data_IF_376127196903
#
_entry.id   IF_376127196903
#
_cell.length_a   1.000
_cell.length_b   1.000
_cell.length_c   1.000
_cell.angle_alpha   90.00
_cell.angle_beta   90.00
_cell.angle_gamma   90.00
#
_symmetry.space_group_name_H-M   'P 1'
#
loop_
_entity.id
_entity.type
_entity.pdbx_description
1 polymer ?
#
# COMPACT_ATOMS: atom_id res chain seq x y z
N UNK A 1 40.08 -6.73 -16.54
CA UNK A 1 39.93 -5.77 -17.67
C UNK A 1 38.81 -5.24 -17.25
N UNK A 2 39.25 -3.89 -16.63
CA UNK A 2 38.81 -2.97 -16.03
C UNK A 2 38.00 -2.29 -16.87
N UNK A 3 37.01 -1.59 -17.10
CA UNK A 3 35.98 -0.86 -17.68
C UNK A 3 35.46 0.22 -17.19
N UNK A 4 35.71 1.30 -16.95
CA UNK A 4 34.99 2.67 -16.11
C UNK A 4 33.94 3.05 -17.26
N UNK A 5 33.26 3.25 -16.08
CA UNK A 5 32.15 4.36 -16.77
C UNK A 5 31.88 5.55 -16.57
N UNK A 6 32.25 6.21 -17.48
CA UNK A 6 32.23 7.86 -16.99
C UNK A 6 31.48 8.73 -17.25
N UNK A 7 30.19 9.14 -16.08
CA UNK A 7 29.73 9.70 -16.04
C UNK A 7 29.32 11.12 -16.67
N UNK A 8 28.98 11.61 -17.55
CA UNK A 8 29.25 12.57 -17.99
C UNK A 8 28.16 13.88 -17.31
N UNK A 9 28.16 14.35 -16.31
CA UNK A 9 26.63 15.40 -16.30
C UNK A 9 26.45 16.43 -17.15
N UNK A 10 25.44 16.53 -17.36
CA UNK A 10 24.78 17.72 -18.12
C UNK A 10 23.99 18.66 -17.78
N UNK A 11 25.07 20.17 -17.61
CA UNK A 11 24.02 21.01 -16.80
C UNK A 11 23.75 22.08 -17.71
N UNK A 12 22.67 22.14 -17.64
CA UNK A 12 21.74 23.55 -18.61
C UNK A 12 21.26 24.43 -17.96
N UNK A 13 22.45 25.88 -18.21
CA UNK A 13 22.56 27.27 -17.67
C UNK A 13 21.23 27.76 -18.51
N UNK A 14 20.20 28.27 -17.72
CA UNK A 14 19.58 29.06 -18.21
C UNK A 14 20.24 30.52 -17.99
N UNK A 15 20.09 31.57 -19.00
CA UNK A 15 20.13 33.14 -19.29
C UNK A 15 19.20 33.49 -19.46
N UNK A 16 18.88 34.73 -18.27
CA UNK A 16 17.62 35.08 -18.50
C UNK A 16 18.61 37.00 -19.24
N UNK A 17 17.55 36.88 -20.42
CA UNK A 17 18.10 38.21 -20.67
C UNK A 17 17.25 39.60 -20.59
N UNK A 18 18.03 40.27 -19.82
CA UNK A 18 16.77 41.83 -19.32
C UNK A 18 16.97 42.53 -20.53
N UNK A 19 16.01 42.98 -21.25
CA UNK A 19 15.46 43.62 -21.61
C UNK A 19 14.96 45.61 -20.70
N UNK A 20 16.00 46.02 -20.97
CA UNK A 20 15.33 47.98 -20.49
C UNK A 20 14.96 48.50 -21.40
N UNK A 21 14.17 49.07 -21.40
CA UNK A 21 13.50 50.07 -22.55
C UNK A 21 13.28 51.07 -21.97
N UNK A 22 14.21 51.92 -22.09
CA UNK A 22 13.62 53.30 -21.93
C UNK A 22 13.57 54.26 -22.87
N UNK A 23 11.98 55.19 -22.73
CA UNK A 23 11.90 56.15 -23.71
C UNK A 23 10.38 56.47 -23.95
N UNK A 24 10.37 57.93 -23.53
CA UNK A 24 8.82 58.54 -24.00
C UNK A 24 8.90 59.81 -22.75
N UNK A 25 9.13 60.84 -23.38
CA UNK A 25 8.67 62.63 -22.50
C UNK A 25 6.69 62.24 -22.46
N UNK A 26 6.73 62.67 -21.43
CA UNK A 26 5.10 62.40 -21.35
C UNK A 26 5.32 64.56 -21.59
N UNK A 27 3.84 64.78 -21.97
CA UNK A 27 3.53 66.60 -21.90
C UNK A 27 2.54 66.58 -20.71
N UNK A 28 2.94 67.85 -20.04
CA UNK A 28 2.16 68.36 -18.67
C UNK A 28 0.65 67.91 -18.87
N UNK A 29 0.08 67.30 -18.49
CA UNK A 29 -1.58 66.96 -17.96
C UNK A 29 -2.14 67.97 -17.00
N UNK A 30 -2.92 68.61 -17.33
CA UNK A 30 -3.94 69.52 -16.71
C UNK A 30 -4.34 68.97 -15.31
N UNK A 31 -4.34 70.27 -14.45
CA UNK A 31 -4.58 69.08 -13.14
C UNK A 31 -6.27 69.07 -13.24
N UNK A 32 -6.51 67.25 -12.72
CA UNK A 32 -7.59 67.19 -12.57
C UNK A 32 -8.14 67.64 -11.45
N UNK A 33 -9.60 67.75 -11.19
CA UNK A 33 -10.11 68.09 -10.11
C UNK A 33 -10.28 66.98 -8.92
N UNK A 34 -10.39 67.42 -7.54
CA UNK A 34 -10.23 66.20 -6.71
C UNK A 34 -11.80 65.28 -6.84
N UNK A 35 -11.07 64.23 -6.95
CA UNK A 35 -12.39 63.40 -6.85
C UNK A 35 -12.92 62.98 -5.17
N UNK A 36 -14.06 63.58 -5.07
CA UNK A 36 -14.59 62.74 -4.01
C UNK A 36 -14.28 61.51 -3.37
N UNK A 37 -14.32 61.27 -2.26
CA UNK A 37 -13.76 60.26 -1.24
C UNK A 37 -14.73 59.01 -1.40
N UNK A 38 -14.32 58.09 -1.97
CA UNK A 38 -15.10 56.93 -2.30
C UNK A 38 -15.11 56.48 -0.30
N UNK A 39 -16.43 56.41 0.06
CA UNK A 39 -16.98 56.17 1.40
C UNK A 39 -15.85 54.58 1.16
N UNK A 40 -15.60 54.53 2.63
CA UNK A 40 -14.89 53.27 2.98
C UNK A 40 -15.69 52.38 3.08
N UNK A 41 -15.40 51.24 1.74
CA UNK A 41 -15.58 49.40 1.56
C UNK A 41 -15.42 49.13 3.01
N UNK A 42 -17.11 49.01 4.09
CA UNK A 42 -16.78 47.80 5.33
C UNK A 42 -15.98 46.47 4.60
N UNK A 43 -14.82 46.57 6.09
CA UNK A 43 -14.17 45.06 5.54
C UNK A 43 -14.79 43.73 5.63
N UNK A 44 -15.22 43.38 4.33
CA UNK A 44 -16.10 41.77 4.53
C UNK A 44 -15.03 41.18 5.30
N UNK A 45 -15.49 40.97 6.30
CA UNK A 45 -15.18 39.63 7.76
C UNK A 45 -15.03 38.44 6.75
N UNK A 46 -13.67 37.92 6.81
CA UNK A 46 -13.26 37.06 5.94
C UNK A 46 -14.53 35.53 6.58
N UNK A 47 -14.96 35.51 5.61
CA UNK A 47 -15.40 34.04 5.92
C UNK A 47 -14.80 33.03 5.83
N UNK A 48 -14.70 32.61 7.44
CA UNK A 48 -14.15 30.94 7.49
C UNK A 48 -14.45 29.97 6.28
N UNK A 49 -14.03 29.89 5.41
CA UNK A 49 -14.62 28.36 4.64
C UNK A 49 -13.53 27.33 4.72
N UNK A 50 -14.01 26.71 4.52
CA UNK A 50 -13.04 25.16 4.53
C UNK A 50 -13.11 24.40 3.39
N UNK A 51 -12.22 23.71 3.01
CA UNK A 51 -12.41 23.51 0.99
C UNK A 51 -11.27 22.29 1.49
N UNK A 52 -11.42 21.49 0.29
CA UNK A 52 -10.76 20.12 -0.13
C UNK A 52 -10.35 20.03 -1.78
N UNK A 53 -9.05 20.01 -1.97
CA UNK A 53 -8.82 20.01 -3.41
C UNK A 53 -7.46 19.06 -3.36
N UNK A 54 -7.48 18.58 -4.86
CA UNK A 54 -6.78 17.23 -4.88
C UNK A 54 -6.39 16.96 -6.18
N UNK A 55 -5.87 15.92 -6.29
CA UNK A 55 -6.27 15.43 -7.86
C UNK A 55 -6.75 13.76 -7.63
N UNK A 56 -7.57 13.71 -8.69
CA UNK A 56 -8.00 12.09 -8.73
C UNK A 56 -6.55 11.23 -9.62
N UNK A 57 -6.18 10.38 -9.19
CA UNK A 57 -5.44 9.38 -10.33
C UNK A 57 -5.48 8.25 -10.45
N UNK A 58 -5.19 7.09 -11.10
CA UNK A 58 -4.83 5.60 -11.12
C UNK A 58 -3.89 5.00 -10.35
N UNK A 59 -4.24 4.07 -9.43
CA UNK A 59 -3.31 3.56 -8.46
C UNK A 59 -2.39 2.52 -9.34
N UNK A 60 -1.19 2.84 -8.95
CA UNK A 60 0.29 2.55 -9.49
C UNK A 60 0.74 3.22 -10.84
N UNK A 61 -0.24 3.43 -11.89
CA UNK A 61 -0.04 4.57 -12.55
C UNK A 61 0.28 5.88 -12.70
N UNK A 62 -0.56 6.36 -11.79
CA UNK A 62 -0.46 7.73 -11.24
C UNK A 62 -1.09 8.49 -12.21
N UNK A 63 -1.50 8.41 -13.24
CA UNK A 63 -2.23 8.92 -14.41
C UNK A 63 -3.03 9.39 -14.00
N UNK A 64 -3.55 10.69 -14.34
CA UNK A 64 -5.14 11.66 -14.10
C UNK A 64 -6.49 10.56 -14.45
N UNK A 65 -7.22 10.72 -13.57
CA UNK A 65 -8.62 10.32 -13.92
C UNK A 65 -9.51 11.65 -14.43
N UNK A 66 -9.95 11.76 -15.36
CA UNK A 66 -10.66 12.77 -15.69
C UNK A 66 -11.66 12.39 -15.85
N UNK A 67 -12.97 13.61 -15.25
CA UNK A 67 -14.68 13.20 -15.32
C UNK A 67 -14.66 12.48 -14.09
N UNK A 68 -14.23 11.78 -12.88
CA UNK A 68 -14.21 11.18 -11.94
C UNK A 68 -15.13 12.07 -11.44
N UNK A 69 -16.53 11.44 -10.45
CA UNK A 69 -17.57 11.99 -9.76
C UNK A 69 -17.06 11.97 -8.30
N UNK A 70 -17.32 13.13 -7.62
CA UNK A 70 -16.61 13.04 -5.54
C UNK A 70 -18.27 12.87 -5.14
N UNK A 71 -18.73 12.15 -4.73
CA UNK A 71 -20.07 12.47 -4.00
C UNK A 71 -20.18 12.49 -2.62
N UNK A 72 -19.74 13.75 -1.64
CA UNK A 72 -19.74 13.86 0.17
C UNK A 72 -21.17 12.93 0.33
N UNK A 73 -20.60 12.76 1.36
CA UNK A 73 -21.58 11.95 2.49
C UNK A 73 -22.66 13.06 3.14
N UNK A 74 -22.31 14.24 3.05
CA UNK A 74 -23.33 15.18 3.43
C UNK A 74 -23.63 16.26 2.64
N UNK A 75 -24.60 17.42 3.01
CA UNK A 75 -25.25 18.01 1.55
C UNK A 75 -24.29 19.01 1.00
N UNK A 76 -23.53 18.53 0.49
CA UNK A 76 -22.47 19.09 -0.57
C UNK A 76 -23.29 18.25 -1.79
N UNK A 77 -23.32 19.52 -3.03
CA UNK A 77 -23.44 18.68 -4.09
C UNK A 77 -22.15 18.23 -4.75
N UNK A 78 -22.59 17.02 -5.27
CA UNK A 78 -21.10 16.47 -6.27
C UNK A 78 -20.61 17.16 -6.88
N UNK A 79 -19.16 16.69 -7.15
CA UNK A 79 -18.20 17.79 -7.90
C UNK A 79 -17.63 16.99 -8.98
N UNK A 80 -17.71 17.01 -9.72
CA UNK A 80 -16.82 16.31 -11.26
C UNK A 80 -15.27 16.77 -11.29
N UNK A 81 -14.50 15.81 -11.49
CA UNK A 81 -12.73 16.26 -11.59
C UNK A 81 -13.52 16.83 -13.06
N UNK A 82 -11.87 17.73 -13.09
CA UNK A 82 -11.59 18.48 -14.51
C UNK A 82 -10.65 16.73 -15.64
N UNK A 83 -10.20 17.46 -16.35
CA UNK A 83 -9.57 16.17 -17.53
C UNK A 83 -8.50 15.91 -16.98
N UNK A 84 -7.60 16.86 -15.96
CA UNK A 84 -6.84 16.54 -15.45
C UNK A 84 -6.84 15.64 -14.39
N UNK A 85 -7.88 15.46 -13.77
CA UNK A 85 -8.06 14.74 -12.47
C UNK A 85 -8.08 15.55 -11.35
N UNK A 86 -8.23 17.23 -11.29
CA UNK A 86 -8.28 17.84 -10.39
C UNK A 86 -9.54 18.28 -9.89
N UNK A 87 -9.79 18.14 -8.59
CA UNK A 87 -11.57 18.68 -8.33
C UNK A 87 -11.01 19.53 -7.06
N UNK A 88 -12.30 20.42 -6.51
CA UNK A 88 -12.30 21.10 -5.57
C UNK A 88 -13.98 20.75 -4.86
N UNK A 89 -13.84 20.35 -3.88
CA UNK A 89 -14.78 20.01 -2.71
C UNK A 89 -15.47 21.67 -2.44
N UNK A 90 -16.45 21.97 -2.35
CA UNK A 90 -17.05 23.61 -2.44
C UNK A 90 -16.31 24.10 -0.91
N UNK A 91 -16.60 25.52 -0.71
CA UNK A 91 -16.48 26.06 0.51
C UNK A 91 -17.52 25.43 1.50
N UNK A 92 -16.92 25.58 2.66
CA UNK A 92 -17.96 25.14 4.03
C UNK A 92 -17.59 26.07 5.02
N UNK A 93 -18.58 26.68 5.20
CA UNK A 93 -19.08 27.71 6.58
C UNK A 93 -18.49 27.09 7.95
N UNK A 94 -19.28 25.73 8.00
CA UNK A 94 -19.02 24.81 9.18
C UNK A 94 -18.70 23.26 8.90
N UNK A 95 -17.55 23.09 8.45
CA UNK A 95 -17.22 21.60 8.30
C UNK A 95 -17.09 20.57 9.50
N UNK A 96 -17.93 19.24 9.21
CA UNK A 96 -17.62 18.59 10.45
C UNK A 96 -16.53 18.40 11.03
N UNK A 97 -16.27 18.37 12.20
CA UNK A 97 -14.60 18.19 13.28
C UNK A 97 -14.30 16.99 12.95
N UNK A 98 -14.94 15.90 12.49
CA UNK A 98 -14.62 14.68 12.01
C UNK A 98 -13.85 14.42 10.64
N UNK A 99 -13.46 13.33 10.54
CA UNK A 99 -13.35 13.13 9.03
C UNK A 99 -14.55 12.74 7.93
N UNK A 100 -14.49 12.86 6.85
CA UNK A 100 -15.92 12.68 6.15
C UNK A 100 -16.12 11.91 4.92
N UNK A 101 -16.84 10.90 4.92
CA UNK A 101 -16.91 9.78 3.96
C UNK A 101 -17.51 10.81 2.64
N UNK A 102 -16.31 10.44 1.34
CA UNK A 102 -16.53 10.67 -0.12
C UNK A 102 -16.60 9.66 -0.83
N UNK A 103 -17.80 8.91 -1.61
CA UNK A 103 -17.75 8.40 -2.84
C UNK A 103 -17.10 8.86 -3.34
N UNK A 104 -15.72 7.61 -4.53
CA UNK A 104 -15.47 8.67 -6.09
C UNK A 104 -15.29 7.09 -7.28
N UNK A 105 -16.10 8.18 -7.89
CA UNK A 105 -16.55 6.82 -8.93
C UNK A 105 -16.04 7.58 -10.34
N UNK A 106 -15.46 6.48 -11.25
CA UNK A 106 -15.26 7.28 -12.55
C UNK A 106 -15.36 5.78 -13.16
N UNK A 107 -15.55 6.29 -15.07
CA UNK A 107 -15.62 4.92 -15.92
C UNK A 107 -14.64 4.24 -15.79
N UNK A 108 -14.80 2.84 -15.68
CA UNK A 108 -13.36 1.66 -16.06
C UNK A 108 -12.68 1.64 -14.54
N UNK A 109 -13.53 2.54 -13.31
CA UNK A 109 -12.40 2.49 -11.93
C UNK A 109 -13.64 1.23 -10.76
N UNK A 110 -12.91 0.90 -10.25
CA UNK A 110 -13.37 0.62 -8.96
C UNK A 110 -14.07 2.00 -8.05
N UNK A 111 -15.30 1.48 -7.79
CA UNK A 111 -15.33 2.63 -7.09
C UNK A 111 -14.84 2.57 -5.79
N UNK A 112 -14.62 3.77 -5.00
CA UNK A 112 -13.31 4.09 -3.83
C UNK A 112 -14.39 4.85 -2.56
N UNK A 113 -14.20 4.49 -1.61
CA UNK A 113 -14.82 5.72 -0.43
C UNK A 113 -13.79 5.56 0.36
N UNK A 114 -13.58 7.10 0.51
CA UNK A 114 -12.19 7.54 1.06
C UNK A 114 -12.81 8.87 2.12
N UNK A 115 -11.98 9.20 3.04
CA UNK A 115 -12.23 9.91 4.45
C UNK A 115 -11.55 11.43 3.88
N UNK A 116 -11.99 12.58 3.73
CA UNK A 116 -11.36 13.99 3.48
C UNK A 116 -11.36 14.48 5.14
N UNK A 117 -10.18 14.32 5.73
CA UNK A 117 -10.73 16.45 6.87
C UNK A 117 -10.51 17.13 6.33
N UNK A 118 -11.04 18.07 6.52
CA UNK A 118 -11.12 19.95 6.03
C UNK A 118 -9.98 20.38 6.63
N UNK A 119 -9.73 21.35 6.07
CA UNK A 119 -8.73 22.29 6.37
C UNK A 119 -9.17 23.76 6.23
N UNK A 120 -9.25 24.98 7.46
CA UNK A 120 -9.35 25.90 6.66
C UNK A 120 -8.58 27.03 5.45
N UNK A 121 -9.32 27.01 4.52
CA UNK A 121 -8.39 27.53 3.55
C UNK A 121 -8.65 26.33 2.63
N UNK A 122 -8.35 26.59 1.31
CA UNK A 122 -7.98 25.57 0.41
C UNK A 122 -6.96 24.88 0.70
N UNK A 123 -7.42 23.34 1.21
CA UNK A 123 -6.65 22.27 1.25
C UNK A 123 -6.04 21.42 -0.05
N UNK A 124 -4.65 21.37 -0.48
CA UNK A 124 -3.77 21.61 -1.62
C UNK A 124 -3.39 20.09 -1.00
N UNK A 125 -3.33 19.13 -2.14
CA UNK A 125 -2.71 17.72 -1.53
C UNK A 125 -3.77 16.66 -1.47
N UNK A 126 -5.06 16.83 -1.29
CA UNK A 126 -5.90 15.58 -0.72
C UNK A 126 -5.78 14.66 -1.98
N UNK A 127 -4.93 13.77 -2.68
CA UNK A 127 -4.92 12.94 -3.72
C UNK A 127 -5.57 11.76 -3.10
N UNK A 128 -6.86 11.79 -4.31
CA UNK A 128 -7.06 9.76 -4.39
C UNK A 128 -6.69 9.30 -5.28
N UNK A 129 -6.76 7.57 -5.54
CA UNK A 129 -5.91 6.98 -6.17
C UNK A 129 -7.42 5.80 -6.27
N UNK A 130 -7.87 5.86 -7.80
CA UNK A 130 -8.86 4.95 -7.80
C UNK A 130 -8.06 3.18 -8.65
N UNK A 131 -8.25 2.14 -8.23
CA UNK A 131 -8.08 1.22 -9.25
C UNK A 131 -8.58 1.18 -10.65
N UNK A 132 -8.26 0.69 -11.52
CA UNK A 132 -8.65 0.19 -12.72
C UNK A 132 -9.71 -0.55 -12.81
N UNK A 133 -10.48 -0.81 -13.13
CA UNK A 133 -11.30 -1.88 -13.35
C UNK A 133 -10.82 -3.18 -15.31
N UNK A 134 -9.78 -3.13 -14.82
CA UNK A 134 -9.42 -3.33 -16.61
C UNK A 134 -8.17 -4.32 -16.10
N UNK A 135 -7.07 -5.09 -16.67
CA UNK A 135 -5.82 -5.94 -16.30
C UNK A 135 -5.49 -4.97 -16.80
N UNK A 136 -4.34 -5.19 -15.67
CA UNK A 136 -3.94 -6.33 -15.08
C UNK A 136 -4.84 -6.53 -13.64
N UNK A 137 -5.90 -5.58 -13.37
CA UNK A 137 -6.84 -5.82 -12.25
C UNK A 137 -7.62 -6.87 -12.88
N UNK A 138 -7.61 -7.84 -11.62
CA UNK A 138 -8.92 -8.32 -11.23
C UNK A 138 -9.52 -8.74 -9.71
N UNK A 139 -10.57 -7.92 -10.06
CA UNK A 139 -11.54 -8.49 -8.91
C UNK A 139 -11.87 -9.66 -8.09
N UNK A 140 -12.16 -10.94 -8.80
CA UNK A 140 -11.69 -11.93 -8.11
C UNK A 140 -10.46 -12.42 -7.69
N UNK A 141 -8.94 -12.18 -8.04
CA UNK A 141 -8.00 -12.18 -7.93
C UNK A 141 -7.77 -11.51 -6.30
N UNK A 142 -8.27 -10.07 -6.48
CA UNK A 142 -8.16 -8.97 -5.56
C UNK A 142 -8.91 -9.97 -4.50
N UNK A 143 -10.45 -10.36 -4.39
CA UNK A 143 -11.14 -10.49 -3.04
C UNK A 143 -10.08 -12.14 -2.76
N UNK A 144 -9.56 -13.14 -3.37
CA UNK A 144 -9.01 -14.30 -2.79
C UNK A 144 -7.78 -13.70 -2.03
N UNK A 145 -6.95 -13.02 -2.92
CA UNK A 145 -5.16 -12.32 -2.19
C UNK A 145 -5.21 -11.39 -1.05
N UNK A 146 -6.87 -10.45 -0.83
CA UNK A 146 -6.61 -9.71 0.14
C UNK A 146 -7.79 -9.50 1.25
N UNK A 147 -8.95 -10.53 0.71
CA UNK A 147 -9.67 -10.83 1.38
C UNK A 147 -10.59 -12.00 1.92
N UNK A 148 -9.04 -12.79 1.63
CA UNK A 148 -9.88 -14.16 1.84
C UNK A 148 -10.69 -14.90 1.69
N UNK A 149 -11.41 -14.89 0.00
CA UNK A 149 -12.37 -15.01 -0.56
C UNK A 149 -12.34 -16.66 -1.25
N UNK A 150 -11.05 -17.05 -1.38
CA UNK A 150 -10.78 -18.21 -0.96
C UNK A 150 -10.93 -19.43 -0.26
N UNK A 151 -9.98 -18.78 1.09
CA UNK A 151 -9.83 -19.61 2.17
C UNK A 151 -11.33 -19.48 2.98
N UNK A 152 -12.23 -18.53 2.92
CA UNK A 152 -13.71 -18.11 3.22
C UNK A 152 -14.48 -19.22 2.82
N UNK A 153 -14.25 -19.94 1.46
CA UNK A 153 -15.02 -21.23 0.72
C UNK A 153 -15.22 -21.66 1.91
N UNK A 154 -14.81 -22.25 3.09
CA UNK A 154 -14.67 -23.31 4.27
C UNK A 154 -15.50 -22.68 5.38
N UNK A 155 -15.63 -21.38 4.98
CA UNK A 155 -16.29 -20.50 6.31
C UNK A 155 -16.47 -19.50 5.65
N UNK A 156 -18.03 -18.96 5.46
CA UNK A 156 -18.55 -18.34 4.86
C UNK A 156 -19.12 -17.29 5.92
N UNK A 157 -18.21 -16.24 5.96
CA UNK A 157 -18.05 -14.74 6.14
C UNK A 157 -17.92 -13.11 5.33
N UNK A 158 -18.06 -12.39 5.93
CA UNK A 158 -17.77 -11.19 5.15
C UNK A 158 -16.68 -11.37 4.64
N UNK A 159 -16.59 -10.59 3.63
CA UNK A 159 -14.70 -10.24 2.88
C UNK A 159 -13.83 -9.59 3.91
N UNK A 160 -12.79 -9.91 4.12
CA UNK A 160 -11.82 -9.61 5.25
C UNK A 160 -11.29 -7.95 5.09
N UNK A 161 -10.95 -7.34 6.09
CA UNK A 161 -10.31 -5.64 5.66
C UNK A 161 -8.45 -6.49 5.10
N UNK A 162 -8.29 -5.05 4.56
CA UNK A 162 -6.84 -5.45 4.43
C UNK A 162 -5.88 -5.28 5.83
N UNK A 163 -5.20 -6.55 5.40
CA UNK A 163 -4.11 -6.95 6.82
C UNK A 163 -3.11 -6.12 6.55
N UNK A 164 -2.45 -5.08 5.83
CA UNK A 164 -1.13 -5.17 5.46
C UNK A 164 -0.19 -4.28 6.94
N UNK A 165 1.13 -5.00 6.89
CA UNK A 165 1.69 -4.17 8.01
C UNK A 165 1.84 -2.67 7.60
N UNK A 166 1.97 -1.64 8.97
CA UNK A 166 1.95 -0.31 8.42
C UNK A 166 3.75 0.48 8.81
N UNK A 167 4.40 -0.48 9.02
CA UNK A 167 5.63 -0.24 9.82
C UNK A 167 6.84 -1.27 9.02
N UNK A 168 7.88 -1.04 9.21
CA UNK A 168 9.08 -2.20 8.76
C UNK A 168 8.97 -3.23 9.73
N UNK A 169 8.72 -4.25 9.11
CA UNK A 169 9.05 -5.64 9.45
C UNK A 169 10.66 -5.84 10.31
N UNK A 170 10.84 -6.41 11.07
CA UNK A 170 12.19 -6.88 11.73
C UNK A 170 11.96 -8.51 11.92
N UNK A 171 12.82 -9.03 11.66
CA UNK A 171 12.83 -10.62 11.83
C UNK A 171 14.12 -11.27 12.89
N UNK A 172 13.35 -12.23 13.54
CA UNK A 172 14.66 -12.99 14.12
C UNK A 172 14.13 -14.58 13.53
N UNK A 173 15.38 -15.26 13.45
CA UNK A 173 15.44 -16.53 13.08
C UNK A 173 15.78 -17.32 14.07
N UNK A 174 15.34 -18.42 14.11
CA UNK A 174 15.88 -19.78 15.05
C UNK A 174 16.82 -19.82 14.44
N UNK A 175 17.92 -20.40 15.24
CA UNK A 175 19.05 -21.13 14.18
C UNK A 175 18.88 -22.92 15.17
N UNK A 176 18.09 -23.10 15.79
CA UNK A 176 18.00 -24.22 16.56
C UNK A 176 16.25 -24.85 16.13
N UNK A 177 16.06 -25.76 15.19
CA UNK A 177 14.53 -26.40 15.46
C UNK A 177 13.85 -26.80 16.61
N UNK A 178 12.45 -27.38 16.60
CA UNK A 178 11.81 -28.05 18.30
C UNK A 178 12.48 -28.73 18.67
N UNK A 179 13.05 -29.73 18.18
CA UNK A 179 13.97 -30.75 18.77
C UNK A 179 15.87 -30.50 19.40
N UNK A 180 15.86 -29.02 19.92
CA UNK A 180 17.10 -28.64 19.73
C UNK A 180 18.22 -28.95 18.94
N UNK A 181 17.91 -29.20 17.68
CA UNK A 181 19.08 -29.23 16.66
C UNK A 181 19.33 -28.65 16.21
N UNK A 182 20.95 -28.00 15.66
CA UNK A 182 21.07 -27.21 14.86
C UNK A 182 19.70 -27.01 13.57
N UNK A 183 19.52 -26.13 12.95
CA UNK A 183 19.17 -26.02 11.35
C UNK A 183 20.56 -25.98 10.59
N UNK A 184 20.22 -26.82 9.72
CA UNK A 184 21.25 -26.96 8.47
C UNK A 184 21.91 -25.58 7.73
N UNK A 185 22.69 -25.07 7.63
CA UNK A 185 23.76 -24.11 7.49
C UNK A 185 22.79 -23.33 6.01
N UNK A 186 22.42 -24.76 4.84
CA UNK A 186 21.99 -24.20 3.75
C UNK A 186 20.31 -23.93 4.00
N UNK A 187 19.38 -24.58 4.80
CA UNK A 187 18.14 -23.80 4.78
C UNK A 187 18.10 -22.29 5.42
N UNK A 188 19.05 -22.13 6.70
CA UNK A 188 19.34 -21.10 6.98
C UNK A 188 19.43 -19.79 5.70
N UNK A 189 20.49 -20.39 5.31
CA UNK A 189 20.75 -19.46 3.93
C UNK A 189 19.78 -19.18 3.20
N UNK A 190 19.35 -20.16 2.89
CA UNK A 190 17.69 -19.93 1.89
C UNK A 190 16.80 -19.34 2.41
N UNK A 191 16.44 -19.73 3.74
CA UNK A 191 15.12 -18.77 4.71
C UNK A 191 15.51 -17.02 4.82
N UNK A 192 17.00 -17.19 5.16
CA UNK A 192 17.46 -15.73 5.08
C UNK A 192 17.29 -14.62 3.76
N UNK A 193 18.04 -15.38 2.71
CA UNK A 193 17.68 -14.61 1.23
C UNK A 193 16.22 -14.44 1.00
N UNK A 194 15.09 -15.41 1.33
CA UNK A 194 13.98 -15.53 1.25
C UNK A 194 13.21 -14.32 2.19
N UNK A 195 13.59 -13.80 2.98
CA UNK A 195 12.71 -12.87 4.04
C UNK A 195 13.55 -11.82 3.62
N UNK A 196 14.63 -11.55 2.52
CA UNK A 196 14.81 -9.85 2.41
C UNK A 196 14.53 -9.70 0.77
N UNK A 197 14.23 -11.12 0.42
CA UNK A 197 13.20 -10.82 -0.83
C UNK A 197 11.73 -10.44 -1.24
N UNK A 198 11.60 -11.06 0.08
CA UNK A 198 9.82 -11.35 -0.13
C UNK A 198 9.00 -9.65 0.66
N UNK A 199 9.75 -9.03 1.62
CA UNK A 199 9.36 -8.19 2.17
C UNK A 199 9.18 -7.18 0.85
N UNK A 200 10.06 -6.39 0.35
CA UNK A 200 10.11 -5.51 -0.83
C UNK A 200 9.35 -6.43 -1.58
N UNK A 201 8.50 -7.29 -2.12
CA UNK A 201 8.18 -7.52 -3.11
C UNK A 201 6.78 -7.68 -3.14
N UNK A 202 6.18 -8.14 -1.34
CA UNK A 202 4.76 -7.84 -0.99
C UNK A 202 4.39 -6.78 -0.71
N UNK A 203 5.74 -5.68 -0.79
CA UNK A 203 5.22 -4.57 0.23
C UNK A 203 5.18 -3.66 -1.27
N UNK A 204 4.94 -3.85 -2.65
CA UNK A 204 5.46 -3.12 -3.84
C UNK A 204 6.61 -1.99 -3.50
N UNK A 205 7.67 -2.87 -2.82
CA UNK A 205 8.84 -1.72 -2.24
C UNK A 205 8.86 -0.30 -1.09
N UNK A 206 7.63 -0.53 -0.69
CA UNK A 206 7.08 -0.05 0.30
C UNK A 206 7.69 0.36 1.39
N UNK A 207 8.50 -0.85 1.99
CA UNK A 207 9.31 -1.45 2.93
C UNK A 207 9.96 -2.47 2.32
N UNK A 208 11.25 -2.31 3.38
CA UNK A 208 12.37 -3.49 3.02
C UNK A 208 12.45 -4.00 4.02
N UNK A 209 13.27 -5.41 3.98
CA UNK A 209 13.18 -6.30 5.49
C UNK A 209 14.10 -5.02 6.49
N UNK A 210 13.77 -5.02 7.63
CA UNK A 210 14.39 -4.30 8.75
C UNK A 210 15.66 -5.23 9.23
N UNK A 211 15.83 -5.38 10.21
CA UNK A 211 17.39 -6.28 11.23
C UNK A 211 16.63 -7.81 11.10
N UNK A 212 17.33 -8.34 9.95
CA UNK A 212 17.11 -9.49 10.47
C UNK A 212 18.61 -10.44 11.63
N UNK A 213 17.74 -10.72 12.48
CA UNK A 213 18.63 -11.35 13.65
C UNK A 213 18.53 -13.37 13.56
N UNK A 214 19.63 -13.61 14.14
CA UNK A 214 19.49 -14.94 14.47
C UNK A 214 20.10 -15.49 15.77
N UNK A 215 19.83 -16.55 16.45
CA UNK A 215 19.79 -17.07 17.49
C UNK A 215 19.28 -18.18 17.91
N UNK A 216 19.40 -18.49 19.01
CA UNK A 216 19.46 -19.98 19.81
C UNK A 216 18.25 -20.13 20.42
N UNK A 217 17.53 -18.72 20.96
CA UNK A 217 16.74 -18.60 21.65
C UNK A 217 15.55 -18.83 21.80
N UNK A 218 14.82 -18.63 22.28
CA UNK A 218 12.59 -18.34 21.85
C UNK A 218 12.94 -17.44 22.43
N UNK A 219 12.39 -15.82 21.36
CA UNK A 219 12.52 -14.68 21.37
C UNK A 219 10.67 -14.27 22.05
N UNK A 220 10.86 -13.37 23.06
CA UNK A 220 9.07 -12.97 23.26
C UNK A 220 8.74 -12.23 21.52
N UNK A 221 7.17 -12.76 21.72
CA UNK A 221 6.70 -11.84 20.71
C UNK A 221 6.40 -10.37 20.87
N UNK A 222 7.62 -9.62 19.90
CA UNK A 222 7.32 -8.27 19.95
C UNK A 222 7.33 -7.58 18.62
N UNK A 223 6.31 -6.25 19.05
CA UNK A 223 5.64 -5.52 18.23
C UNK A 223 6.92 -4.98 17.08
N UNK A 224 6.58 -5.01 15.85
CA UNK A 224 7.08 -4.94 14.24
C UNK A 224 8.68 -5.91 14.68
N UNK A 225 8.11 -7.18 15.13
CA UNK A 225 9.16 -8.38 14.25
C UNK A 225 8.35 -9.83 14.65
N UNK A 226 9.00 -10.63 13.52
CA UNK A 226 8.71 -11.86 13.15
C UNK A 226 9.48 -12.81 13.24
N UNK A 227 8.61 -13.71 14.45
CA UNK A 227 9.99 -14.61 15.06
C UNK A 227 9.81 -16.20 13.63
N UNK A 228 10.66 -16.18 13.28
CA UNK A 228 10.74 -17.16 12.77
C UNK A 228 11.14 -18.48 13.18
N UNK A 229 10.60 -19.88 13.61
CA UNK A 229 10.89 -21.07 14.05
C UNK A 229 10.67 -21.91 12.86
N UNK A 230 11.60 -23.34 13.31
CA UNK A 230 11.78 -24.43 12.41
C UNK A 230 11.39 -25.73 13.06
N UNK A 231 10.33 -26.57 12.41
CA UNK A 231 9.67 -27.78 13.27
C UNK A 231 10.23 -28.82 12.26
N UNK A 232 10.57 -29.79 12.82
CA UNK A 232 10.97 -31.12 12.14
C UNK A 232 9.79 -32.33 12.60
N UNK A 233 9.95 -33.66 12.00
CA UNK A 233 8.88 -34.63 11.87
C UNK A 233 7.17 -33.86 12.07
N UNK A 234 6.72 -33.23 10.74
CA UNK A 234 5.45 -32.62 10.70
C UNK A 234 4.65 -33.93 10.32
N UNK A 235 4.06 -34.53 10.88
CA UNK A 235 2.98 -35.40 10.48
C UNK A 235 1.72 -35.16 9.63
N UNK A 236 1.56 -33.37 9.72
CA UNK A 236 0.42 -32.89 8.93
C UNK A 236 1.09 -32.71 7.95
N UNK A 237 1.87 -32.82 6.89
CA UNK A 237 2.40 -32.72 5.39
C UNK A 237 2.29 -30.88 5.50
N UNK A 238 1.97 -30.55 6.29
CA UNK A 238 2.56 -28.84 6.42
C UNK A 238 3.73 -28.45 6.06
N UNK A 239 4.28 -27.88 4.88
CA UNK A 239 4.99 -26.89 4.53
C UNK A 239 5.37 -25.95 5.41
N UNK A 240 4.63 -25.21 5.76
CA UNK A 240 4.91 -23.79 6.44
C UNK A 240 3.40 -23.36 7.20
N UNK A 241 3.66 -22.39 8.28
CA UNK A 241 2.38 -21.75 8.38
C UNK A 241 2.63 -20.65 9.05
N UNK A 242 1.73 -19.33 8.84
CA UNK A 242 2.08 -17.98 9.44
C UNK A 242 0.07 -17.31 9.50
N UNK A 243 0.28 -16.29 10.66
CA UNK A 243 -0.97 -15.47 11.04
C UNK A 243 -0.66 -14.17 10.12
N UNK A 244 -2.01 -14.02 9.34
CA UNK A 244 -2.18 -13.02 8.27
C UNK A 244 -1.97 -11.52 8.97
N UNK A 245 -1.08 -11.16 8.44
CA UNK A 245 -1.08 -9.85 8.61
C UNK A 245 -0.60 -9.58 10.41
N UNK A 246 -0.50 -10.33 11.53
CA UNK A 246 -0.46 -10.59 12.63
C UNK A 246 1.25 -9.44 13.01
N UNK A 247 0.77 -8.76 13.91
CA UNK A 247 2.20 -8.08 14.46
C UNK A 247 2.10 -7.65 16.55
N UNK A 248 2.92 -8.28 16.78
CA UNK A 248 3.65 -8.84 16.33
C UNK A 248 3.73 -10.22 15.34
N UNK A 249 4.64 -10.75 14.68
CA UNK A 249 4.56 -11.95 13.69
C UNK A 249 5.17 -13.01 14.66
N UNK A 250 4.56 -14.33 13.35
CA UNK A 250 5.29 -15.68 13.80
C UNK A 250 5.10 -16.40 12.49
N UNK A 251 6.16 -17.18 11.81
CA UNK A 251 6.36 -17.93 10.86
C UNK A 251 6.95 -19.33 11.48
N UNK A 252 6.35 -19.77 10.78
CA UNK A 252 6.56 -21.84 11.39
C UNK A 252 7.46 -22.44 10.34
N UNK A 253 8.27 -22.90 9.74
CA UNK A 253 8.69 -23.39 8.65
C UNK A 253 9.18 -24.83 8.94
N UNK A 254 8.49 -26.29 8.28
CA UNK A 254 8.63 -27.23 8.47
C UNK A 254 9.81 -27.75 7.68
N UNK A 255 10.87 -28.51 8.28
CA UNK A 255 11.90 -28.92 7.48
C UNK A 255 11.71 -30.57 6.90
N UNK A 256 12.04 -30.97 6.16
CA UNK A 256 11.99 -31.82 5.59
C UNK A 256 10.57 -32.32 4.85
N UNK A 257 9.59 -31.43 5.10
CA UNK A 257 8.19 -31.85 4.60
C UNK A 257 8.03 -31.20 2.87
N UNK A 258 8.20 -30.32 2.41
CA UNK A 258 8.34 -29.78 1.05
C UNK A 258 10.04 -29.49 0.63
N UNK A 259 10.26 -30.59 0.49
CA UNK A 259 11.72 -30.63 -0.23
C UNK A 259 11.86 -30.43 -1.80
N UNK A 260 13.17 -29.74 -1.81
CA UNK A 260 13.56 -29.39 -3.14
C UNK A 260 14.51 -29.94 -3.91
N UNK A 261 14.80 -31.40 -3.96
CA UNK A 261 16.14 -32.24 -4.24
C UNK A 261 17.02 -32.05 -2.82
N UNK A 262 17.95 -31.55 -2.40
CA UNK A 262 18.93 -31.57 -1.34
C UNK A 262 17.92 -30.09 -0.62
N UNK A 263 17.18 -29.26 -1.06
CA UNK A 263 17.29 -27.97 -0.02
C UNK A 263 15.84 -28.68 0.56
N UNK A 264 15.59 -28.16 2.08
CA UNK A 264 14.79 -28.87 2.63
C UNK A 264 13.79 -27.71 3.29
N UNK A 265 13.99 -26.37 2.87
CA UNK A 265 13.24 -25.33 3.00
C UNK A 265 13.27 -24.53 1.83
N UNK A 266 12.53 -24.77 0.59
CA UNK A 266 12.74 -24.50 -0.34
C UNK A 266 12.60 -22.32 -0.26
N UNK A 267 13.02 -21.68 -0.76
CA UNK A 267 12.22 -20.51 -0.54
C UNK A 267 11.09 -20.10 -0.73
N UNK A 268 10.63 -20.65 -1.34
CA UNK A 268 9.24 -20.69 -2.04
C UNK A 268 8.03 -20.80 -1.11
N UNK A 269 8.42 -21.64 -0.08
CA UNK A 269 8.02 -21.85 1.11
C UNK A 269 8.12 -20.74 1.74
N UNK A 270 9.11 -20.40 2.44
CA UNK A 270 9.00 -18.90 3.18
C UNK A 270 8.69 -17.94 3.01
N UNK A 271 8.80 -17.51 1.32
CA UNK A 271 8.60 -16.11 0.79
C UNK A 271 6.66 -16.74 0.81
N UNK A 272 6.13 -17.56 0.34
CA UNK A 272 4.78 -17.74 0.77
C UNK A 272 4.03 -17.54 2.53
N UNK A 273 5.26 -17.80 2.91
CA UNK A 273 4.54 -17.75 4.61
C UNK A 273 4.84 -16.23 5.04
N UNK A 274 5.83 -15.72 4.52
CA UNK A 274 6.14 -14.03 4.59
C UNK A 274 4.81 -13.11 3.99
N UNK A 275 4.19 -13.67 2.83
CA UNK A 275 2.99 -13.39 2.01
C UNK A 275 2.03 -12.87 2.89
N UNK A 276 1.85 -14.49 3.76
CA UNK A 276 0.84 -14.31 5.59
C UNK A 276 1.06 -13.35 5.92
N UNK A 277 2.07 -13.15 6.38
CA UNK A 277 2.75 -12.33 7.77
C UNK A 277 2.75 -11.01 6.87
N UNK A 278 2.67 -10.54 5.99
CA UNK A 278 2.62 -9.13 5.36
C UNK A 278 1.08 -8.60 5.02
N UNK A 279 0.07 -10.00 4.97
CA UNK A 279 -1.25 -9.31 5.18
C UNK A 279 -2.35 -10.44 3.68
N UNK A 280 -1.46 -11.33 3.28
CA UNK A 280 -1.87 -12.15 2.07
C UNK A 280 -2.24 -13.03 2.20
N UNK A 281 -3.86 -13.87 1.69
CA UNK A 281 -4.71 -14.96 1.45
C UNK A 281 -3.97 -15.74 0.38
N UNK A 282 -4.44 -17.21 0.64
CA UNK A 282 -4.28 -17.69 -0.72
C UNK A 282 -5.17 -17.43 -1.91
N UNK A 283 -5.30 -17.65 -2.77
CA UNK A 283 -5.77 -17.84 -4.43
C UNK A 283 -5.41 -19.49 -5.20
N UNK A 284 -6.92 -19.01 -5.46
CA UNK A 284 -7.03 -20.22 -6.68
C UNK A 284 -5.99 -20.31 -7.91
N UNK A 285 -5.16 -19.65 -8.11
CA UNK A 285 -4.33 -19.80 -9.12
C UNK A 285 -2.94 -20.78 -9.19
N UNK A 286 -3.12 -21.83 -9.70
CA UNK A 286 -1.66 -22.61 -9.28
C UNK A 286 -0.21 -21.70 -9.61
N UNK A 287 -0.44 -20.77 -10.38
CA UNK A 287 0.74 -20.17 -10.59
C UNK A 287 1.45 -19.50 -10.13
N UNK A 288 0.25 -18.65 -8.82
CA UNK A 288 0.82 -17.61 -7.45
C UNK A 288 1.37 -18.69 -6.48
N UNK A 289 2.39 -17.58 -5.87
CA UNK A 289 3.09 -18.14 -4.50
C UNK A 289 2.16 -18.39 -4.06
N UNK A 290 1.33 -17.79 -3.74
CA UNK A 290 0.22 -17.94 -2.97
C UNK A 290 -1.22 -18.78 -3.11
N UNK A 291 -0.58 -20.15 -3.64
CA UNK A 291 -1.62 -21.13 -3.69
C UNK A 291 -1.44 -21.90 -2.27
N UNK A 292 -2.64 -22.77 -2.12
CA UNK A 292 -2.25 -23.50 -0.99
C UNK A 292 -1.31 -24.40 -0.78
N UNK A 293 -1.00 -25.01 -2.27
CA UNK A 293 -0.36 -26.20 -2.31
C UNK A 293 1.02 -26.28 -3.06
N UNK A 294 1.86 -26.81 -2.29
CA UNK A 294 3.00 -27.04 -3.01
C UNK A 294 3.26 -27.87 -4.39
N UNK A 295 3.65 -26.94 -5.31
CA UNK A 295 3.36 -27.37 -6.87
C UNK A 295 4.51 -28.43 -7.09
N UNK A 296 5.60 -29.01 -5.92
CA UNK A 296 6.36 -29.87 -6.56
C UNK A 296 7.72 -28.83 -7.18
N UNK A 297 7.54 -27.34 -7.24
CA UNK A 297 8.08 -26.60 -8.21
C UNK A 297 9.10 -26.01 -7.10
N UNK A 298 10.33 -26.38 -7.72
CA UNK A 298 11.39 -25.64 -6.46
C UNK A 298 12.02 -24.08 -7.13
N UNK A 299 11.10 -23.77 -7.44
CA UNK A 299 11.03 -22.25 -7.69
C UNK A 299 11.96 -21.34 -6.56
N UNK A 300 13.09 -20.35 -6.53
CA UNK A 300 13.70 -19.34 -5.45
C UNK A 300 11.95 -18.89 -5.25
N UNK A 301 11.09 -18.55 -5.49
CA UNK A 301 10.26 -18.20 -4.75
C UNK A 301 10.29 -16.50 -5.63
N UNK A 302 8.98 -16.13 -6.78
CA UNK A 302 8.83 -14.72 -6.83
C UNK A 302 7.54 -14.64 -7.25
N UNK A 303 6.89 -13.47 -6.86
CA UNK A 303 5.61 -12.91 -6.98
C UNK A 303 5.31 -13.43 -8.51
N UNK A 304 3.96 -13.33 -8.70
CA UNK A 304 3.36 -13.87 -10.02
C UNK A 304 2.92 -12.10 -10.98
N UNK A 305 2.76 -11.82 -12.00
CA UNK A 305 2.66 -10.13 -12.31
C UNK A 305 1.35 -9.98 -11.41
N UNK A 306 0.44 -10.85 -11.34
CA UNK A 306 -1.27 -10.59 -11.09
C UNK A 306 -1.00 -10.43 -9.13
N UNK A 307 0.01 -10.93 -8.30
CA UNK A 307 0.37 -10.64 -7.28
C UNK A 307 0.89 -9.63 -6.89
N UNK A 308 2.35 -9.32 -7.64
CA UNK A 308 2.68 -7.81 -7.26
C UNK A 308 1.89 -6.63 -7.76
N UNK A 309 1.18 -6.87 -8.95
CA UNK A 309 0.30 -5.78 -9.01
C UNK A 309 -0.47 -5.87 -7.41
N UNK A 310 -1.54 -6.51 -7.03
CA UNK A 310 -2.50 -6.70 -6.05
C UNK A 310 -1.73 -6.33 -4.81
N UNK A 311 -0.59 -6.76 -4.94
CA UNK A 311 0.68 -6.63 -3.31
C UNK A 311 0.31 -4.84 -3.92
N UNK A 312 0.72 -3.91 -4.38
CA UNK A 312 0.53 -2.75 -4.87
C UNK A 312 -0.49 -2.28 -4.37
N UNK A 313 -1.47 -2.35 -4.57
CA UNK A 313 -2.84 -2.15 -4.74
C UNK A 313 -3.38 -1.98 -2.81
N UNK A 314 -2.68 -2.83 -2.42
CA UNK A 314 -2.95 -3.73 -0.38
C UNK A 314 -2.16 -2.86 -0.02
N UNK A 315 -0.80 -1.97 -0.36
CA UNK A 315 -0.02 -1.18 -0.05
C UNK A 315 -0.38 0.10 0.05
N UNK A 316 -1.08 0.42 -1.20
CA UNK A 316 -1.87 1.75 -1.30
C UNK A 316 -2.97 1.91 -0.89
N UNK A 317 -3.37 1.76 0.05
CA UNK A 317 -4.49 1.43 0.68
C UNK A 317 -4.29 1.67 2.07
N UNK A 318 -4.92 2.31 3.23
CA UNK A 318 -5.23 1.85 4.80
C UNK A 318 -5.03 0.51 5.17
N UNK A 319 -4.73 0.14 6.20
CA UNK A 319 -5.10 -1.31 6.89
C UNK A 319 -6.26 -0.71 7.31
N UNK A 320 -7.19 -2.03 7.13
CA UNK A 320 -8.26 -1.72 7.41
C UNK A 320 -9.12 -1.24 6.73
N UNK A 321 -9.04 -1.05 5.34
CA UNK A 321 -9.75 -0.97 3.96
C UNK A 321 -10.38 -2.10 3.39
N UNK A 322 -11.94 -1.83 3.09
CA UNK A 322 -12.83 -3.07 3.41
C UNK A 322 -13.14 -3.23 1.97
N UNK A 323 -13.78 -4.45 1.11
CA UNK A 323 -14.32 -4.24 0.06
C UNK A 323 -15.49 -3.25 -0.48
N UNK A 324 -15.69 -2.70 -1.65
CA UNK A 324 -14.45 -3.64 -3.06
C UNK A 324 -12.97 -2.45 -2.56
N UNK A 325 -13.79 -0.96 -2.06
CA UNK A 325 -12.17 -0.15 -1.91
C UNK A 325 -12.83 0.92 -0.65
N UNK A 326 -13.08 0.68 0.25
CA UNK A 326 -13.58 1.24 1.47
C UNK A 326 -13.03 1.67 2.64
N UNK A 327 -12.24 2.83 2.74
CA UNK A 327 -11.00 3.37 3.94
C UNK A 327 -11.98 3.18 4.76
N UNK A 328 -11.28 2.55 6.02
CA UNK A 328 -11.87 3.03 7.62
C UNK A 328 -11.28 4.28 7.85
N UNK A 329 -12.47 4.18 8.85
CA UNK A 329 -12.75 6.11 9.24
C UNK A 329 -11.67 6.16 10.68
N UNK A 330 -10.80 7.10 9.93
CA UNK A 330 -9.74 7.83 11.03
C UNK A 330 -8.23 6.57 11.18
N UNK A 331 -7.85 5.60 10.29
CA UNK A 331 -7.38 4.41 9.94
C UNK A 331 -7.75 3.53 11.27
N UNK A 332 -8.79 3.29 11.93
CA UNK A 332 -9.17 2.72 13.39
C UNK A 332 -8.87 1.54 12.82
N UNK A 333 -7.61 1.06 14.16
CA UNK A 333 -7.13 -0.48 13.76
C UNK A 333 -8.27 -1.38 13.92
N UNK A 334 -8.21 -2.31 13.17
CA UNK A 334 -8.73 -3.79 12.92
C UNK A 334 -8.52 -4.15 14.58
N UNK A 335 -9.17 -4.02 15.39
CA UNK A 335 -9.28 -5.37 16.64
C UNK A 335 -9.02 -6.64 15.84
N UNK A 336 -7.87 -7.18 15.38
CA UNK A 336 -7.72 -8.51 14.63
C UNK A 336 -8.15 -9.49 15.30
N UNK A 337 -9.12 -9.93 14.86
CA UNK A 337 -9.62 -11.29 14.77
C UNK A 337 -8.41 -12.02 14.02
N UNK A 338 -7.55 -13.07 15.13
CA UNK A 338 -6.64 -13.74 14.71
C UNK A 338 -6.78 -14.56 13.27
N UNK A 339 -6.97 -14.54 12.03
CA UNK A 339 -7.07 -15.44 10.87
C UNK A 339 -5.75 -16.04 11.10
N UNK A 340 -6.19 -17.25 10.89
CA UNK A 340 -4.74 -18.33 10.56
C UNK A 340 -4.55 -18.04 9.07
N UNK A 341 -3.10 -17.79 8.52
CA UNK A 341 -2.98 -18.54 7.23
C UNK A 341 -3.30 -19.95 7.37
N UNK A 342 -3.98 -20.67 6.40
CA UNK A 342 -4.13 -21.94 6.07
C UNK A 342 -2.39 -22.48 5.90
N UNK A 343 -2.42 -23.69 6.03
CA UNK A 343 -1.34 -24.08 6.42
C UNK A 343 -1.01 -24.21 4.52
N UNK A 344 0.23 -24.07 4.06
CA UNK A 344 0.92 -24.80 2.65
C UNK A 344 0.95 -26.39 2.96
N UNK A 345 0.06 -27.18 1.69
CA UNK A 345 0.15 -28.45 2.36
C UNK A 345 1.01 -29.11 0.57
N UNK A 346 1.85 -29.94 1.23
CA UNK A 346 2.35 -31.07 0.40
C UNK A 346 1.64 -31.72 -0.73
#
# INVERSE_FOLDING_TARGET
MNIALSRTALSAVVTFALVAACGGGGKPSTPTTPSTPTTPTTPTTPTNTWSAAGQITATGSGQAVGGATLTPGWSLPPVTADGQGFYELGAVANPPSTPYPVSIAANGMVTREAWITWAQGKRSGVNIDLIRDTAPFSMDFYRQFLRGMFDQATDPGAPYANFRWTTTPNFYVRTIDSSGRTVEPEVLAVTLDALRRAVPAYTAGTYQAGAIEVGTDVRPETTNWINVDFIRNNERRTCGTSFIGRNPGVITLYIDVCSCGSIKVPGSVTMHEVGHAMGFFHVSDRNSLMFPFDSGDCRAGALSAAESYHAGIAYSRARGNRDPDRDPVNGASLGGKMVGGGPLVK
#
